data_IF_778609024968
#
_entry.id   IF_778609024968
#
_cell.length_a   1.000
_cell.length_b   1.000
_cell.length_c   1.000
_cell.angle_alpha   90.00
_cell.angle_beta   90.00
_cell.angle_gamma   90.00
#
_symmetry.space_group_name_H-M   'P 1'
#
loop_
_entity.id
_entity.type
_entity.pdbx_description
1 polymer ?
#
# COMPACT_ATOMS: atom_id res chain seq x y z
N UNK A 1 1.35 -15.60 -1.79
CA UNK A 1 0.07 -14.25 -2.79
C UNK A 1 0.74 -13.66 -3.70
N UNK A 2 0.31 -13.61 -4.93
CA UNK A 2 0.44 -13.14 -6.40
C UNK A 2 0.42 -12.23 -6.32
N UNK A 3 1.27 -11.42 -6.80
CA UNK A 3 1.57 -9.89 -6.84
C UNK A 3 0.48 -9.36 -8.08
N UNK A 4 0.11 -9.88 -8.83
CA UNK A 4 -0.70 -9.45 -9.86
C UNK A 4 -1.89 -9.89 -9.12
N UNK A 5 -2.63 -10.58 -8.48
CA UNK A 5 -3.57 -10.68 -7.88
C UNK A 5 -4.01 -9.35 -6.28
N UNK A 6 -2.86 -8.94 -5.95
CA UNK A 6 -2.75 -8.04 -5.34
C UNK A 6 -2.59 -6.57 -5.94
N UNK A 7 -2.51 -6.44 -6.71
CA UNK A 7 -2.21 -5.15 -8.10
C UNK A 7 -3.81 -5.09 -8.38
N UNK A 8 -4.54 -5.85 -8.42
CA UNK A 8 -5.44 -6.05 -9.34
C UNK A 8 -6.82 -5.57 -8.19
N UNK A 9 -6.75 -6.30 -7.21
CA UNK A 9 -7.57 -5.68 -5.69
C UNK A 9 -7.43 -4.59 -5.88
N UNK A 10 -6.30 -4.33 -5.75
CA UNK A 10 -6.01 -2.51 -5.52
C UNK A 10 -6.56 -1.55 -6.39
N UNK A 11 -6.72 -1.73 -7.65
CA UNK A 11 -7.08 -1.38 -8.90
C UNK A 11 -8.65 -1.82 -8.94
N UNK A 12 -9.27 -2.83 -8.23
CA UNK A 12 -10.61 -2.52 -8.82
C UNK A 12 -11.21 -1.33 -7.06
N UNK A 13 -10.40 -1.09 -6.47
CA UNK A 13 -10.68 -0.43 -5.16
C UNK A 13 -10.54 0.68 -5.07
N UNK A 14 -9.67 1.17 -6.43
CA UNK A 14 -9.28 2.77 -6.74
C UNK A 14 -9.94 3.70 -6.25
N UNK A 15 -11.35 4.20 -6.86
CA UNK A 15 -12.32 4.52 -6.32
C UNK A 15 -12.59 4.99 -4.85
N UNK A 16 -12.78 4.10 -4.20
CA UNK A 16 -12.86 3.74 -2.63
C UNK A 16 -11.92 4.47 -1.76
N UNK A 17 -10.23 4.03 -2.20
CA UNK A 17 -9.31 4.83 -2.12
C UNK A 17 -8.94 6.35 -2.29
N UNK A 18 -9.64 6.83 -3.55
CA UNK A 18 -8.94 7.64 -3.75
C UNK A 18 -9.85 8.54 -3.18
N UNK A 19 -11.21 8.43 -2.71
CA UNK A 19 -12.26 8.79 -1.71
C UNK A 19 -11.46 9.03 -0.44
N UNK A 20 -10.29 8.06 0.20
CA UNK A 20 -10.26 8.11 1.74
C UNK A 20 -8.98 8.98 1.53
N UNK A 21 -8.77 9.43 0.14
CA UNK A 21 -7.72 10.65 0.31
C UNK A 21 -6.04 10.09 -0.49
N UNK A 22 -6.45 8.69 -0.67
CA UNK A 22 -4.74 8.36 -1.14
C UNK A 22 -5.09 8.68 -2.83
N UNK A 23 -3.40 8.87 -3.49
CA UNK A 23 -3.35 9.27 -4.30
C UNK A 23 -2.74 8.12 -5.39
N UNK A 24 -1.80 7.90 -4.62
CA UNK A 24 -1.36 6.22 -5.62
C UNK A 24 -1.05 5.64 -4.57
N UNK A 25 -1.46 4.04 -4.82
CA UNK A 25 -0.94 2.93 -4.18
C UNK A 25 -0.39 2.00 -4.98
N UNK A 26 0.97 1.37 -4.73
CA UNK A 26 2.11 0.66 -4.79
C UNK A 26 2.36 -0.73 -4.31
N UNK A 27 2.12 -2.11 -4.75
CA UNK A 27 3.14 -2.86 -4.17
C UNK A 27 4.43 -3.09 -3.56
N UNK A 28 5.30 -3.41 -2.37
CA UNK A 28 6.59 -3.18 -2.48
C UNK A 28 7.06 -4.61 -2.00
N UNK A 29 8.19 -5.09 -1.39
CA UNK A 29 8.77 -6.10 -0.47
C UNK A 29 9.00 -7.08 -1.66
N UNK A 30 8.17 -8.34 -0.52
CA UNK A 30 8.47 -9.89 -0.93
C UNK A 30 7.24 -10.06 -2.14
N UNK A 31 6.54 -9.88 -1.54
CA UNK A 31 5.58 -9.98 -3.09
C UNK A 31 5.78 -9.46 -3.83
N UNK A 32 5.90 -8.44 -4.11
CA UNK A 32 6.33 -7.46 -5.28
C UNK A 32 7.29 -8.42 -5.97
N UNK A 33 8.52 -9.01 -5.62
CA UNK A 33 9.51 -9.57 -6.10
C UNK A 33 9.16 -10.85 -6.30
N UNK A 34 8.31 -11.52 -6.46
CA UNK A 34 7.67 -12.92 -6.44
C UNK A 34 8.42 -13.83 -5.24
N UNK A 35 8.81 -13.37 -4.25
CA UNK A 35 9.64 -14.22 -3.24
C UNK A 35 8.95 -14.51 -1.99
N UNK A 36 7.66 -13.88 -1.88
CA UNK A 36 6.52 -14.09 -0.70
C UNK A 36 6.39 -15.81 -0.44
N UNK A 37 6.68 -15.78 0.57
CA UNK A 37 5.79 -17.51 1.80
C UNK A 37 4.42 -17.02 1.84
N UNK A 38 4.28 -18.45 2.32
CA UNK A 38 2.92 -18.22 3.46
C UNK A 38 2.37 -17.18 4.35
N UNK A 39 3.36 -17.16 5.10
CA UNK A 39 3.57 -16.25 6.24
C UNK A 39 3.97 -14.79 5.95
N UNK A 40 4.57 -14.71 4.71
CA UNK A 40 4.63 -12.85 4.46
C UNK A 40 3.58 -12.16 4.17
N UNK A 41 3.78 -11.05 4.95
CA UNK A 41 3.30 -9.67 4.87
C UNK A 41 3.24 -9.05 3.44
N UNK A 42 1.94 -8.41 3.01
CA UNK A 42 1.79 -7.56 2.16
C UNK A 42 1.93 -6.02 2.17
N UNK A 43 3.33 -5.60 1.51
CA UNK A 43 3.70 -4.70 1.95
C UNK A 43 3.04 -3.43 0.63
N UNK A 44 2.20 -2.62 1.55
CA UNK A 44 1.88 -1.52 0.39
C UNK A 44 1.98 0.11 0.82
N UNK A 45 2.88 0.69 -0.28
CA UNK A 45 3.38 2.10 -0.34
C UNK A 45 2.10 2.62 -0.85
N UNK A 46 1.32 3.61 0.16
CA UNK A 46 0.73 4.72 -0.55
C UNK A 46 1.54 6.64 -0.11
N UNK A 47 0.83 7.17 -1.22
CA UNK A 47 0.91 8.55 -1.43
C UNK A 47 -0.09 9.35 -0.78
N UNK A 48 -0.27 10.26 0.31
CA UNK A 48 -1.83 10.46 -0.04
C UNK A 48 -2.13 11.81 0.17
N UNK A 49 -3.26 12.37 -0.51
CA UNK A 49 -3.28 13.76 -0.13
C UNK A 49 -3.96 14.45 1.29
N UNK A 50 -2.49 15.74 1.68
CA UNK A 50 -2.75 16.05 2.90
C UNK A 50 -4.01 16.91 3.38
N UNK A 51 -4.46 17.16 2.40
CA UNK A 51 -5.61 17.50 2.54
C UNK A 51 -7.07 17.00 2.86
N UNK A 52 -7.03 15.78 2.76
CA UNK A 52 -7.80 14.42 3.10
C UNK A 52 -7.36 13.98 4.21
N UNK A 53 -6.26 13.52 4.54
CA UNK A 53 -5.54 12.53 5.39
C UNK A 53 -4.79 13.11 6.34
N UNK A 54 -5.77 14.66 7.09
CA UNK A 54 -4.90 15.39 8.11
C UNK A 54 -5.28 15.04 9.35
N UNK A 55 -5.22 13.71 10.37
CA UNK A 55 -5.15 13.29 11.70
C UNK A 55 -4.66 11.74 11.08
N UNK A 56 -3.63 11.61 12.45
CA UNK A 56 -3.42 10.13 12.71
C UNK A 56 -4.88 9.19 12.88
N UNK A 57 -5.80 9.43 13.03
CA UNK A 57 -7.15 9.11 13.05
C UNK A 57 -7.48 8.62 11.33
N UNK A 58 -7.13 9.65 10.14
CA UNK A 58 -7.78 9.44 9.16
C UNK A 58 -6.33 8.34 8.19
N UNK A 59 -5.22 8.54 8.30
CA UNK A 59 -4.13 7.65 8.30
C UNK A 59 -4.25 5.74 8.59
N UNK A 60 -5.14 6.09 10.06
CA UNK A 60 -5.24 4.29 10.28
C UNK A 60 -6.69 4.01 9.60
N UNK A 61 -7.55 4.99 9.28
CA UNK A 61 -8.73 4.62 8.65
C UNK A 61 -8.39 4.08 6.94
N UNK A 62 -7.46 5.28 6.29
CA UNK A 62 -6.74 4.23 5.32
C UNK A 62 -6.04 2.98 5.07
N UNK A 63 -5.40 2.74 6.67
CA UNK A 63 -4.72 1.15 6.86
C UNK A 63 -5.42 0.58 6.56
N UNK A 64 -6.70 0.60 7.91
CA UNK A 64 -7.73 -0.19 7.99
C UNK A 64 -8.55 -0.59 7.10
N UNK A 65 -8.55 0.13 5.70
CA UNK A 65 -9.54 -0.15 4.89
C UNK A 65 -8.97 -0.35 3.51
N UNK A 66 -7.54 -0.89 3.45
CA UNK A 66 -6.55 -1.32 2.70
C UNK A 66 -6.81 -2.76 3.01
N UNK A 67 -5.97 -2.86 4.50
CA UNK A 67 -5.97 -4.37 5.27
C UNK A 67 -7.56 -5.02 5.13
N UNK A 68 -8.99 -4.51 4.60
CA UNK A 68 -10.04 -4.96 4.72
C UNK A 68 -9.92 -5.59 3.50
N UNK A 69 -9.17 -5.35 2.27
CA UNK A 69 -9.44 -5.96 1.24
C UNK A 69 -8.72 -7.17 0.86
N UNK A 70 -8.11 -7.57 1.60
CA UNK A 70 -7.08 -8.68 1.73
C UNK A 70 -7.30 -9.66 3.12
N UNK A 71 -7.28 -11.36 2.98
CA UNK A 71 -7.45 -12.13 3.93
C UNK A 71 -5.82 -12.80 4.74
N UNK A 72 -4.96 -11.53 4.43
CA UNK A 72 -3.22 -11.89 4.60
C UNK A 72 -2.99 -10.22 5.41
N UNK A 73 -1.85 -10.44 6.70
CA UNK A 73 -1.75 -9.28 6.95
C UNK A 73 -0.90 -8.45 5.83
N UNK A 74 -1.07 -7.26 5.95
CA UNK A 74 -0.62 -5.87 5.50
C UNK A 74 -0.44 -5.24 6.32
N UNK A 75 1.41 -4.63 5.80
CA UNK A 75 1.99 -3.23 6.16
C UNK A 75 1.63 -2.40 5.33
N UNK A 76 1.06 -1.47 5.56
CA UNK A 76 1.08 -0.14 4.66
C UNK A 76 1.72 1.02 5.26
N UNK A 77 2.58 1.53 4.76
CA UNK A 77 3.43 2.98 4.69
C UNK A 77 3.15 3.85 3.79
N UNK A 78 3.43 5.00 4.47
CA UNK A 78 3.08 6.31 3.89
C UNK A 78 3.94 6.66 3.26
N UNK A 79 4.77 6.62 1.91
CA UNK A 79 6.05 7.32 1.26
C UNK A 79 6.25 8.30 2.04
N UNK A 80 5.50 9.12 1.81
CA UNK A 80 5.99 10.78 1.86
C UNK A 80 6.80 10.49 3.30
N UNK A 81 6.59 9.89 4.58
CA UNK A 81 6.62 9.52 5.77
C UNK A 81 8.17 8.94 5.83
N UNK A 82 8.52 8.11 4.91
CA UNK A 82 9.84 7.17 5.13
C UNK A 82 11.55 8.11 4.93
N UNK A 83 12.36 7.57 5.66
CA UNK A 83 13.67 7.76 5.70
C UNK A 83 14.13 7.99 4.24
N UNK A 84 15.40 8.46 4.07
CA UNK A 84 15.61 8.78 2.45
C UNK A 84 16.74 7.25 2.58
N UNK A 85 17.01 6.45 3.42
CA UNK A 85 17.65 4.91 2.85
C UNK A 85 16.14 3.98 2.93
N UNK A 86 15.51 4.23 3.60
CA UNK A 86 14.10 3.02 3.74
C UNK A 86 13.59 3.64 2.11
N UNK A 87 13.17 4.34 2.26
CA UNK A 87 12.79 4.92 0.74
C UNK A 87 13.14 4.28 -0.49
N UNK A 88 14.60 4.54 -0.55
CA UNK A 88 15.73 3.86 -1.92
C UNK A 88 14.95 2.74 -2.24
N UNK A 89 15.06 2.12 -0.86
CA UNK A 89 14.98 0.26 -0.86
C UNK A 89 13.39 0.11 -1.09
N UNK A 90 12.32 0.93 -1.31
CA UNK A 90 11.22 0.71 -1.03
C UNK A 90 10.63 0.64 -2.80
N UNK A 91 11.86 2.01 -2.87
CA UNK A 91 11.38 2.75 -4.90
C UNK A 91 11.84 1.38 -5.71
N UNK A 92 13.20 0.54 -5.38
CA UNK A 92 13.61 -0.49 -6.19
C UNK A 92 12.78 -1.59 -6.23
N UNK A 93 11.83 -2.16 -5.51
CA UNK A 93 10.75 -3.08 -5.73
C UNK A 93 9.17 -2.65 -6.10
N UNK A 94 9.39 -0.98 -6.44
CA UNK A 94 7.52 -0.53 -6.59
C UNK A 94 6.93 -0.84 -7.49
N UNK A 95 5.88 -1.35 -7.11
CA UNK A 95 5.26 -2.10 -8.56
C UNK A 95 3.94 -0.83 -8.43
N UNK A 96 3.22 0.45 -9.42
CA UNK A 96 2.25 0.84 -8.79
C UNK A 96 1.04 0.28 -9.03
N UNK A 97 -0.20 0.08 -8.14
CA UNK A 97 -1.34 -0.26 -8.60
C UNK A 97 -2.34 0.81 -9.19
N UNK A 98 -2.03 2.26 -9.00
CA UNK A 98 -2.43 3.20 -9.91
C UNK A 98 -1.56 4.43 -9.58
#
# INVERSE_FOLDING_TARGET
>A
MDKDAVIATLRAHRADLERMGVIHAALFGSVARGEAGPDSDIDIAVEMDDEVVRTVYDYVGVRMGIADFFDHPVDVVNRASLKPAVRENVARDLIYAF
#
